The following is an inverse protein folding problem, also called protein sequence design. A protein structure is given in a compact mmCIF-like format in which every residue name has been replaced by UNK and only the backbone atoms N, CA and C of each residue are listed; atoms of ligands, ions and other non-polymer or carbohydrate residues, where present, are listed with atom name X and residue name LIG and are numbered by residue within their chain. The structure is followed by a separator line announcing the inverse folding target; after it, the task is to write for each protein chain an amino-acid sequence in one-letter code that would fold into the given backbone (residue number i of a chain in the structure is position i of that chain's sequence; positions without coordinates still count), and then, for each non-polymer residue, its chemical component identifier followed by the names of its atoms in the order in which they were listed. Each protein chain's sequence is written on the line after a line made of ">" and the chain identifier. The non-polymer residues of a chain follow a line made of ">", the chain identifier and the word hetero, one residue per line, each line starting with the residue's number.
data_IF_775700630299
#
_entry.id   IF_775700630299
#
_cell.length_a   1.000
_cell.length_b   1.000
_cell.length_c   1.000
_cell.angle_alpha   90.00
_cell.angle_beta   90.00
_cell.angle_gamma   90.00
#
_symmetry.space_group_name_H-M   'P 1'
#
loop_
_entity.id
_entity.type
_entity.pdbx_description
1 polymer ?
#
# COMPACT_ATOMS: atom_id res chain seq x y z
N UNK A 1 39.07 -33.80 48.36
CA UNK A 1 37.87 -33.16 47.46
C UNK A 1 38.19 -33.40 46.11
N UNK A 2 36.89 -33.45 45.01
CA UNK A 2 37.23 -33.79 43.56
C UNK A 2 36.14 -34.31 43.05
N UNK A 3 34.84 -32.75 42.71
CA UNK A 3 33.76 -33.13 42.45
C UNK A 3 33.92 -33.64 40.57
N UNK A 4 33.37 -34.84 40.50
CA UNK A 4 32.91 -35.21 39.28
C UNK A 4 31.82 -33.89 38.27
N UNK A 5 32.68 -33.24 37.33
CA UNK A 5 31.33 -32.89 36.56
C UNK A 5 31.03 -33.16 35.58
N UNK A 6 29.32 -33.14 35.39
CA UNK A 6 28.63 -33.58 34.61
C UNK A 6 28.53 -33.29 33.33
N UNK A 7 28.68 -34.32 32.25
CA UNK A 7 28.75 -34.14 30.96
C UNK A 7 27.51 -33.27 30.32
N UNK A 8 27.33 -32.55 29.62
CA UNK A 8 26.45 -32.04 29.36
C UNK A 8 25.44 -32.24 28.05
N UNK A 9 24.03 -33.18 28.27
CA UNK A 9 23.94 -33.85 27.30
C UNK A 9 23.54 -33.12 25.89
N UNK A 10 24.18 -33.42 24.88
CA UNK A 10 24.23 -32.49 23.33
C UNK A 10 21.97 -32.79 23.35
N UNK A 11 21.81 -31.41 22.60
CA UNK A 11 20.56 -31.46 22.09
C UNK A 11 20.63 -32.64 21.28
N UNK A 12 19.80 -33.43 21.23
CA UNK A 12 19.28 -34.48 20.09
C UNK A 12 18.62 -33.61 18.75
N UNK A 13 19.62 -33.89 17.71
CA UNK A 13 18.91 -33.55 16.36
C UNK A 13 18.04 -34.21 15.73
N UNK A 14 16.69 -34.12 15.15
CA UNK A 14 15.69 -34.43 15.49
C UNK A 14 15.99 -35.08 13.99
N UNK A 15 16.25 -36.72 14.32
CA UNK A 15 16.32 -37.67 13.43
C UNK A 15 14.99 -37.99 12.82
N UNK A 16 14.98 -37.61 11.01
CA UNK A 16 13.51 -37.63 10.08
C UNK A 16 13.00 -39.21 10.54
N UNK A 17 11.62 -39.18 10.68
CA UNK A 17 11.29 -40.62 10.59
C UNK A 17 11.47 -41.87 9.55
N UNK A 18 12.69 -42.84 9.50
CA UNK A 18 13.13 -43.84 8.75
C UNK A 18 11.31 -44.66 8.29
N UNK A 19 11.04 -44.36 6.68
CA UNK A 19 9.77 -45.04 6.41
C UNK A 19 10.01 -46.46 6.85
N UNK A 20 9.21 -47.26 7.76
CA UNK A 20 9.35 -48.78 7.77
C UNK A 20 7.94 -49.34 6.98
N UNK A 21 7.71 -48.74 5.86
CA UNK A 21 6.95 -49.80 5.04
C UNK A 21 6.11 -51.21 5.91
N UNK A 22 5.10 -51.61 6.05
CA UNK A 22 4.12 -52.32 6.49
C UNK A 22 2.93 -52.35 6.98
N UNK A 23 2.28 -51.61 6.86
CA UNK A 23 0.14 -52.57 7.45
C UNK A 23 -0.96 -51.41 6.84
N UNK A 24 -1.39 -52.22 5.90
CA UNK A 24 -2.05 -50.88 5.33
C UNK A 24 -3.80 -50.52 6.06
N UNK A 25 -3.77 -49.65 6.71
CA UNK A 25 -5.17 -49.43 7.16
C UNK A 25 -5.44 -47.63 6.50
N UNK A 26 -6.58 -48.19 5.49
CA UNK A 26 -6.87 -46.78 4.56
C UNK A 26 -7.73 -46.48 5.39
N UNK A 27 -7.41 -45.00 5.43
CA UNK A 27 -8.49 -43.77 5.87
C UNK A 27 -7.60 -42.53 6.41
N UNK A 28 -6.75 -41.84 5.40
CA UNK A 28 -6.34 -40.38 5.44
C UNK A 28 -4.65 -40.32 5.65
N UNK A 29 -4.09 -40.27 4.37
CA UNK A 29 -2.90 -39.91 4.00
C UNK A 29 -2.71 -38.52 4.61
N UNK A 30 -1.87 -38.62 5.68
CA UNK A 30 -1.42 -37.48 6.36
C UNK A 30 -1.02 -36.47 5.67
N UNK A 31 -0.46 -36.33 4.26
CA UNK A 31 0.36 -35.55 3.62
C UNK A 31 -0.22 -35.77 2.26
N UNK A 32 -2.00 -35.73 2.13
CA UNK A 32 -1.96 -35.06 0.37
C UNK A 32 -1.84 -33.51 0.64
N UNK A 33 -1.05 -33.36 -0.88
CA UNK A 33 -0.02 -31.88 -1.09
C UNK A 33 -1.31 -31.61 -1.23
N UNK A 34 -2.04 -31.52 -2.25
CA UNK A 34 -3.46 -30.68 -2.52
C UNK A 34 -4.69 -30.30 -1.06
N UNK A 35 -4.56 -31.11 0.14
CA UNK A 35 -4.66 -30.92 1.22
C UNK A 35 -4.06 -29.31 2.08
N UNK A 36 -3.06 -29.50 1.95
CA UNK A 36 -2.13 -28.62 2.79
C UNK A 36 -1.76 -27.23 2.29
N UNK A 37 -2.34 -27.52 0.66
CA UNK A 37 -2.36 -26.00 -0.52
C UNK A 37 -3.35 -25.43 -0.23
N UNK A 38 -4.42 -26.76 0.11
CA UNK A 38 -6.11 -26.07 0.75
C UNK A 38 -5.73 -24.91 1.72
N UNK A 39 -5.14 -25.84 2.52
CA UNK A 39 -5.26 -25.26 3.73
C UNK A 39 -4.27 -23.78 3.99
N UNK A 40 -3.33 -24.08 2.87
CA UNK A 40 -2.70 -22.93 3.10
C UNK A 40 -2.97 -21.85 2.37
N UNK A 41 -4.35 -21.78 1.84
CA UNK A 41 -5.14 -20.56 1.55
C UNK A 41 -5.44 -19.85 2.47
N UNK A 42 -5.91 -20.39 3.45
CA UNK A 42 -6.08 -19.57 5.00
C UNK A 42 -5.41 -19.02 5.46
N UNK A 43 -4.17 -19.35 5.31
CA UNK A 43 -2.79 -19.00 6.30
C UNK A 43 -2.73 -17.44 5.90
N UNK A 44 -2.12 -16.54 7.19
CA UNK A 44 -1.68 -15.13 6.79
C UNK A 44 0.22 -15.42 5.94
N UNK A 45 0.76 -14.56 5.76
CA UNK A 45 2.10 -14.68 5.28
C UNK A 45 3.34 -15.47 6.41
N UNK A 46 3.14 -14.89 7.84
CA UNK A 46 3.57 -15.12 8.80
C UNK A 46 3.72 -16.42 9.03
N UNK A 47 2.53 -17.05 9.30
CA UNK A 47 2.00 -18.44 9.99
C UNK A 47 2.28 -19.60 8.38
N UNK A 48 2.27 -18.85 7.30
CA UNK A 48 2.78 -20.08 6.45
C UNK A 48 4.47 -19.73 6.23
N UNK A 49 5.14 -18.78 6.76
CA UNK A 49 6.35 -19.02 7.01
C UNK A 49 6.94 -19.91 8.04
N UNK A 50 6.20 -19.57 9.14
CA UNK A 50 5.98 -20.49 10.42
C UNK A 50 5.90 -22.23 10.24
N UNK A 51 5.14 -22.32 9.33
CA UNK A 51 5.25 -23.54 9.01
C UNK A 51 6.15 -24.08 8.03
N UNK A 52 6.60 -23.12 7.19
CA UNK A 52 7.87 -23.86 6.12
C UNK A 52 8.82 -24.57 6.82
N UNK A 53 9.22 -23.24 8.29
CA UNK A 53 10.88 -23.70 9.21
C UNK A 53 9.99 -25.24 9.69
N UNK A 54 9.43 -25.48 10.03
CA UNK A 54 8.98 -26.92 11.01
C UNK A 54 9.28 -27.99 9.90
N UNK A 55 9.66 -27.91 9.18
CA UNK A 55 10.44 -29.47 8.45
C UNK A 55 10.38 -28.99 7.10
N UNK A 56 11.62 -29.87 5.81
CA UNK A 56 11.56 -30.20 4.97
C UNK A 56 10.30 -30.27 4.14
N UNK A 57 9.26 -31.16 4.54
CA UNK A 57 8.53 -31.35 3.52
C UNK A 57 7.41 -30.15 3.40
N UNK A 58 7.04 -29.29 4.18
CA UNK A 58 6.30 -28.45 4.74
C UNK A 58 6.65 -27.03 4.05
N UNK A 59 8.16 -26.74 4.28
CA UNK A 59 9.32 -25.59 3.24
C UNK A 59 8.82 -25.93 1.58
N UNK A 60 8.69 -27.07 0.92
CA UNK A 60 8.59 -27.31 -0.13
C UNK A 60 7.31 -27.14 -0.67
N UNK A 61 6.25 -26.86 0.04
CA UNK A 61 4.71 -27.31 -0.17
C UNK A 61 4.45 -25.31 0.06
N UNK A 62 4.60 -25.09 1.71
CA UNK A 62 4.49 -23.65 1.74
C UNK A 62 4.87 -22.61 0.60
N UNK A 63 6.19 -22.78 0.15
CA UNK A 63 6.77 -21.84 -0.69
C UNK A 63 6.32 -22.20 -1.88
N UNK A 64 5.87 -22.86 -2.38
CA UNK A 64 5.19 -23.19 -3.83
C UNK A 64 4.45 -21.35 -3.84
N UNK A 65 4.93 -21.42 -5.44
CA UNK A 65 4.55 -19.73 -6.09
C UNK A 65 3.27 -19.94 -6.27
N UNK A 66 2.02 -21.29 -6.09
CA UNK A 66 0.73 -21.22 -5.85
C UNK A 66 0.08 -20.51 -4.86
N UNK A 67 0.87 -21.20 -3.43
CA UNK A 67 0.26 -20.88 -2.07
C UNK A 67 0.62 -19.06 -2.16
N UNK A 68 1.23 -18.64 -2.20
CA UNK A 68 1.90 -16.99 -2.40
C UNK A 68 0.86 -16.52 -3.10
N UNK A 69 0.32 -16.71 -4.67
CA UNK A 69 -0.57 -16.82 -5.07
C UNK A 69 -1.36 -16.36 -4.45
N UNK A 70 -2.51 -17.16 -3.93
CA UNK A 70 -3.47 -17.12 -3.57
C UNK A 70 -3.73 -15.90 -1.83
N UNK A 71 -2.30 -16.26 -1.11
CA UNK A 71 -2.42 -15.45 -0.24
C UNK A 71 -2.09 -14.07 -0.53
N UNK A 72 -1.47 -14.04 -2.16
CA UNK A 72 -1.24 -12.15 -1.74
C UNK A 72 -2.60 -11.80 -2.65
N UNK A 73 -3.64 -12.97 -3.78
CA UNK A 73 -4.56 -11.99 -4.06
C UNK A 73 -5.86 -12.05 -2.69
N UNK A 74 -6.16 -12.60 -1.95
CA UNK A 74 -6.28 -12.76 -0.95
C UNK A 74 -6.46 -11.15 0.13
N UNK A 75 -5.57 -11.58 0.34
CA UNK A 75 -4.67 -10.11 1.26
C UNK A 75 -4.96 -8.71 0.62
N UNK A 76 -4.64 -8.78 -0.62
CA UNK A 76 -4.86 -7.62 -1.28
C UNK A 76 -6.66 -7.47 -1.93
N UNK A 77 -7.10 -8.31 -1.50
CA UNK A 77 -8.83 -8.58 -2.24
C UNK A 77 -8.63 -7.91 -3.88
N UNK A 78 -8.23 -8.54 -4.58
CA UNK A 78 -7.77 -8.01 -5.88
C UNK A 78 -7.79 -9.33 -6.46
N UNK A 79 -8.76 -9.90 -7.73
CA UNK A 79 -9.29 -10.72 -8.48
C UNK A 79 -7.48 -11.20 -9.43
N UNK A 80 -7.56 -12.31 -9.77
CA UNK A 80 -6.48 -12.96 -10.37
C UNK A 80 -6.27 -12.34 -11.85
N UNK A 81 -4.89 -11.42 -12.01
CA UNK A 81 -4.77 -10.35 -13.14
C UNK A 81 -4.00 -10.98 -14.33
N UNK A 82 -4.42 -12.88 -14.47
CA UNK A 82 -3.82 -13.53 -15.35
C UNK A 82 -2.34 -13.84 -15.15
N UNK A 83 -1.68 -14.50 -16.50
CA UNK A 83 -0.41 -14.61 -16.16
C UNK A 83 0.80 -13.41 -15.69
N UNK A 84 1.25 -13.75 -14.98
CA UNK A 84 2.57 -12.26 -14.56
C UNK A 84 3.60 -12.95 -14.76
N UNK A 85 4.66 -11.86 -15.29
CA UNK A 85 6.26 -11.93 -15.12
C UNK A 85 7.04 -12.28 -13.94
N UNK A 86 6.56 -12.36 -12.59
CA UNK A 86 6.97 -12.23 -11.73
C UNK A 86 6.39 -13.50 -10.43
N UNK A 87 7.45 -13.84 -9.35
CA UNK A 87 7.28 -14.48 -8.56
C UNK A 87 5.88 -13.69 -7.37
N UNK A 88 5.29 -14.89 -6.81
CA UNK A 88 3.99 -14.13 -5.99
C UNK A 88 4.48 -13.91 -4.62
N UNK A 89 5.64 -14.64 -4.30
CA UNK A 89 6.23 -15.07 -3.12
C UNK A 89 7.28 -13.55 -2.76
N UNK A 90 7.74 -13.18 -4.20
CA UNK A 90 8.72 -11.54 -3.75
C UNK A 90 7.57 -10.84 -4.07
N UNK A 91 6.50 -10.41 -4.60
CA UNK A 91 5.24 -9.81 -4.28
C UNK A 91 4.44 -9.45 -2.99
N UNK A 92 4.09 -10.72 -2.28
CA UNK A 92 3.53 -10.78 -1.20
C UNK A 92 4.72 -10.21 -0.41
N UNK A 93 6.21 -10.20 -0.41
CA UNK A 93 6.79 -9.71 0.88
C UNK A 93 7.02 -8.78 0.40
N UNK A 94 7.27 -7.79 -0.87
CA UNK A 94 7.44 -6.11 -1.37
C UNK A 94 6.34 -5.65 -0.65
N UNK A 95 4.90 -6.43 -1.32
CA UNK A 95 3.47 -5.62 -0.82
C UNK A 95 3.30 -5.54 0.76
N UNK A 96 3.59 -6.09 1.51
CA UNK A 96 3.62 -6.19 3.37
C UNK A 96 4.57 -6.17 4.14
N UNK A 97 6.01 -6.05 3.68
CA UNK A 97 7.34 -5.41 4.28
C UNK A 97 7.72 -4.13 4.33
N UNK A 98 6.76 -3.71 3.90
CA UNK A 98 6.59 -1.93 3.50
C UNK A 98 7.70 -1.44 2.64
N UNK A 99 8.37 -2.08 1.79
CA UNK A 99 9.15 -1.64 0.56
C UNK A 99 8.23 -1.03 -0.68
N UNK A 100 7.53 -1.56 -0.22
CA UNK A 100 6.04 -0.28 -1.23
C UNK A 100 5.84 0.71 -0.70
N UNK A 101 6.18 1.00 0.50
CA UNK A 101 5.44 2.52 0.90
C UNK A 101 6.73 3.55 0.43
N UNK A 102 5.91 4.74 0.99
CA UNK A 102 7.17 5.85 0.39
C UNK A 102 8.47 6.37 1.32
N UNK A 103 8.30 5.18 2.42
CA UNK A 103 9.71 5.07 3.23
C UNK A 103 10.69 4.64 2.92
N UNK A 104 10.19 3.54 1.95
CA UNK A 104 11.36 3.15 1.61
C UNK A 104 12.45 3.68 0.65
N UNK A 105 12.40 4.90 0.34
CA UNK A 105 13.33 5.63 -0.54
C UNK A 105 13.62 7.12 0.35
N UNK A 106 13.05 7.21 1.26
CA UNK A 106 12.64 8.52 2.13
C UNK A 106 12.45 8.08 3.21
N UNK A 107 13.91 7.62 3.82
CA UNK A 107 14.00 7.03 5.28
C UNK A 107 14.38 7.99 6.34
N UNK A 108 14.80 9.07 5.60
CA UNK A 108 15.07 10.54 6.42
C UNK A 108 13.46 10.95 6.56
N UNK A 109 12.35 11.17 6.76
CA UNK A 109 11.56 11.71 6.63
C UNK A 109 10.10 10.99 7.75
N UNK A 110 9.93 11.49 8.72
CA UNK A 110 9.07 10.79 9.59
C UNK A 110 8.00 11.46 8.96
N UNK A 111 6.96 10.27 8.28
CA UNK A 111 6.17 10.15 7.68
C UNK A 111 4.92 8.98 8.17
N UNK A 112 3.39 9.42 8.36
CA UNK A 112 2.81 8.30 9.07
C UNK A 112 2.49 7.89 7.86
N UNK A 113 2.33 6.83 7.26
CA UNK A 113 1.95 6.25 6.14
C UNK A 113 0.71 5.07 6.25
N UNK A 114 -0.51 4.77 5.92
CA UNK A 114 -1.09 3.71 5.97
C UNK A 114 -1.68 3.20 4.18
N UNK A 115 -1.43 1.85 4.32
CA UNK A 115 -2.20 1.43 2.60
C UNK A 115 -3.39 0.92 2.91
N UNK A 116 -3.94 1.38 2.17
CA UNK A 116 -5.21 1.87 1.92
C UNK A 116 -6.14 0.41 1.23
N UNK A 117 -5.02 -0.25 0.29
CA UNK A 117 -5.76 -1.35 -0.34
C UNK A 117 -4.44 -1.60 -2.01
N UNK A 118 -5.11 -3.04 -2.80
CA UNK A 118 -5.30 -2.80 -3.70
C UNK A 118 -6.33 -2.86 -4.62
N UNK A 119 -6.14 -1.75 -6.16
CA UNK A 119 -7.31 -2.07 -7.23
C UNK A 119 -6.73 -1.87 -8.15
N UNK A 120 -7.41 -2.32 -9.40
CA UNK A 120 -7.30 -2.80 -10.86
C UNK A 120 -7.14 -1.73 -11.72
N UNK A 121 -6.60 -1.20 -12.67
CA UNK A 121 -6.86 -0.93 -13.74
C UNK A 121 -6.82 -1.68 -15.29
N UNK A 122 -8.16 -1.83 -15.84
CA UNK A 122 -8.44 -2.85 -16.68
C UNK A 122 -8.43 -1.77 -18.27
N UNK A 123 -8.12 -0.92 -18.08
CA UNK A 123 -8.07 0.34 -19.24
C UNK A 123 -6.90 1.18 -18.75
N UNK A 124 -6.20 1.35 -20.24
CA UNK A 124 -4.69 2.40 -20.07
C UNK A 124 -5.23 3.96 -19.47
N UNK A 125 -6.42 4.03 -19.25
CA UNK A 125 -7.24 5.31 -19.21
C UNK A 125 -7.35 5.06 -17.56
N UNK A 126 -6.30 6.10 -16.92
CA UNK A 126 -6.92 6.80 -15.14
C UNK A 126 -7.81 8.02 -15.29
N UNK A 127 -8.79 8.61 -14.47
CA UNK A 127 -9.53 9.68 -14.04
C UNK A 127 -8.67 9.79 -12.34
N UNK A 128 -7.99 11.14 -12.55
CA UNK A 128 -7.28 11.89 -10.91
C UNK A 128 -8.37 12.93 -10.69
N UNK A 129 -8.95 12.91 -8.97
CA UNK A 129 -9.71 14.09 -9.03
C UNK A 129 -9.46 14.27 -7.79
N UNK A 130 -9.70 15.62 -7.18
CA UNK A 130 -9.74 16.26 -6.04
C UNK A 130 -10.99 16.46 -5.52
N UNK A 131 -12.14 16.34 -6.51
CA UNK A 131 -13.45 16.36 -6.25
C UNK A 131 -14.41 15.03 -6.76
N UNK A 132 -14.49 14.92 -5.24
CA UNK A 132 -15.63 13.32 -4.71
C UNK A 132 -17.30 13.62 -5.03
N UNK A 133 -17.11 14.24 -5.34
CA UNK A 133 -19.15 14.73 -5.09
C UNK A 133 -20.00 14.26 -6.82
N UNK A 134 -20.87 14.04 -6.09
CA UNK A 134 -22.10 13.21 -7.17
C UNK A 134 -21.93 13.74 -8.61
N UNK A 135 -21.88 13.01 -9.60
CA UNK A 135 -21.48 12.75 -11.16
C UNK A 135 -20.36 13.76 -11.23
N UNK A 136 -19.16 12.86 -11.80
CA UNK A 136 -18.51 13.34 -12.93
C UNK A 136 -18.77 13.84 -13.93
N UNK A 137 -19.42 14.69 -14.69
CA UNK A 137 -19.63 14.45 -16.00
C UNK A 137 -18.51 14.25 -16.92
N UNK A 138 -18.49 13.30 -18.00
CA UNK A 138 -16.64 13.34 -18.29
C UNK A 138 -16.35 13.59 -19.74
N UNK A 139 -15.91 14.65 -19.91
CA UNK A 139 -16.12 15.20 -21.24
C UNK A 139 -15.60 14.32 -22.36
N UNK A 140 -16.06 14.90 -23.50
CA UNK A 140 -15.88 13.56 -24.46
C UNK A 140 -13.77 14.34 -25.00
N UNK A 141 -13.35 13.53 -24.99
CA UNK A 141 -11.60 13.29 -25.08
C UNK A 141 -11.83 14.38 -26.44
N UNK A 142 -11.52 16.05 -25.79
CA UNK A 142 -10.78 17.06 -26.68
C UNK A 142 -9.10 17.22 -25.97
N UNK A 143 -8.48 17.06 -25.77
CA UNK A 143 -6.77 17.87 -25.55
C UNK A 143 -6.71 17.81 -23.91
N UNK A 144 -5.89 16.96 -23.63
CA UNK A 144 -5.39 16.51 -22.10
C UNK A 144 -4.75 17.67 -21.83
N UNK A 145 -3.78 18.73 -22.54
CA UNK A 145 -2.81 19.80 -21.69
C UNK A 145 -3.90 20.76 -21.07
N UNK A 146 -5.23 20.93 -21.69
CA UNK A 146 -6.21 22.42 -21.33
C UNK A 146 -6.99 21.95 -20.22
N UNK A 147 -7.51 20.26 -19.78
CA UNK A 147 -8.45 20.31 -18.79
C UNK A 147 -8.18 20.53 -17.62
N UNK A 148 -6.72 20.44 -17.07
CA UNK A 148 -6.67 20.21 -15.78
C UNK A 148 -6.73 21.80 -14.71
N UNK A 149 -6.51 22.70 -15.67
CA UNK A 149 -6.97 24.04 -15.60
C UNK A 149 -8.37 24.27 -15.26
N UNK A 150 -9.30 24.16 -15.97
CA UNK A 150 -10.58 24.43 -16.25
C UNK A 150 -11.19 23.58 -14.74
N UNK A 151 -11.59 21.92 -15.09
CA UNK A 151 -11.98 21.09 -14.30
C UNK A 151 -11.15 20.34 -13.43
N UNK A 152 -12.07 19.80 -12.63
CA UNK A 152 -11.43 19.25 -11.20
C UNK A 152 -11.03 17.76 -11.36
N UNK A 153 -10.42 17.73 -12.45
CA UNK A 153 -9.74 16.42 -12.61
C UNK A 153 -8.85 16.38 -13.83
N UNK A 154 -8.44 15.58 -13.73
CA UNK A 154 -7.30 14.93 -14.59
C UNK A 154 -7.25 13.49 -15.55
N UNK A 155 -7.18 13.52 -16.82
CA UNK A 155 -7.12 12.57 -17.53
C UNK A 155 -5.98 11.83 -17.89
N UNK A 156 -5.42 10.31 -17.80
CA UNK A 156 -3.90 10.10 -17.61
C UNK A 156 -4.15 8.46 -18.52
N UNK A 157 -3.49 9.14 -19.36
CA UNK A 157 -3.40 7.87 -20.65
C UNK A 157 -1.97 7.36 -20.47
N UNK A 158 -2.22 5.78 -21.42
CA UNK A 158 -0.94 4.64 -21.26
C UNK A 158 -1.18 4.23 -19.53
N UNK A 159 -1.56 4.42 -18.86
CA UNK A 159 -1.38 3.13 -17.70
C UNK A 159 -0.97 2.22 -18.03
N UNK A 160 -0.15 1.65 -16.98
CA UNK A 160 -0.15 -0.27 -17.22
C UNK A 160 -0.90 -0.41 -16.43
N UNK A 161 -1.83 -1.48 -17.18
CA UNK A 161 -3.09 -2.45 -16.53
C UNK A 161 -2.55 -3.14 -15.74
N UNK A 162 -3.30 -3.69 -15.00
CA UNK A 162 -3.35 -4.65 -13.88
C UNK A 162 -3.46 -4.41 -12.36
N UNK A 163 -2.94 -5.17 -11.21
CA UNK A 163 -2.71 -4.63 -10.02
C UNK A 163 -1.83 -3.82 -9.66
N UNK A 164 -2.90 -2.26 -8.43
CA UNK A 164 -2.19 -0.92 -8.17
C UNK A 164 -2.34 -1.63 -6.47
N UNK A 165 -1.10 -0.79 -5.70
CA UNK A 165 -1.48 -0.73 -4.53
C UNK A 165 -1.17 0.90 -4.04
N UNK A 166 -2.37 1.07 -3.53
CA UNK A 166 -2.52 2.09 -2.45
C UNK A 166 -2.23 2.75 -1.35
N UNK A 167 -1.62 3.95 -1.05
CA UNK A 167 -1.22 4.26 0.11
C UNK A 167 -1.42 6.03 0.24
N UNK A 168 -1.70 6.37 1.62
CA UNK A 168 -1.81 7.29 1.91
C UNK A 168 -0.53 7.65 2.99
N UNK A 169 0.28 9.00 2.48
CA UNK A 169 0.82 9.56 3.38
C UNK A 169 0.53 10.78 3.93
N UNK A 170 0.56 11.19 5.07
CA UNK A 170 0.38 12.51 6.22
C UNK A 170 1.47 12.58 6.57
N UNK A 171 1.94 13.76 6.33
CA UNK A 171 3.76 13.91 6.81
C UNK A 171 3.21 14.96 8.21
N UNK A 172 3.72 13.76 9.49
CA UNK A 172 4.00 14.55 10.56
C UNK A 172 5.17 14.62 10.84
N UNK A 173 5.92 15.98 11.99
CA UNK A 173 7.07 15.87 12.41
C UNK A 173 6.71 15.76 13.76
N UNK A 174 7.82 14.40 14.30
CA UNK A 174 7.34 14.57 15.62
C UNK A 174 8.21 15.89 16.13
N UNK A 175 7.73 16.31 17.44
CA UNK A 175 7.72 17.00 18.44
C UNK A 175 8.96 15.73 19.52
N UNK A 176 10.20 15.82 19.34
CA UNK A 176 10.72 14.99 20.54
C UNK A 176 11.32 16.16 21.57
N UNK A 177 11.15 15.69 22.55
CA UNK A 177 11.53 15.50 23.89
C UNK A 177 10.78 14.38 24.73
N UNK A 178 9.97 13.98 24.12
CA UNK A 178 9.24 12.59 25.32
C UNK A 178 9.75 11.48 24.95
N UNK A 179 10.51 10.65 24.09
CA UNK A 179 10.92 9.27 23.98
C UNK A 179 12.74 9.28 24.61
N UNK A 180 12.67 9.99 25.09
CA UNK A 180 14.13 9.86 26.60
C UNK A 180 14.18 9.64 27.36
N UNK A 181 12.63 9.65 28.24
CA UNK A 181 12.21 8.58 28.79
C UNK A 181 11.52 7.49 29.32
N UNK A 182 10.95 6.64 27.71
CA UNK A 182 10.54 5.70 27.90
C UNK A 182 12.10 4.60 27.57
N UNK A 183 13.23 5.29 27.45
CA UNK A 183 14.41 4.06 27.02
C UNK A 183 14.95 3.17 28.37
N UNK A 184 14.20 3.92 29.50
CA UNK A 184 15.10 2.88 30.82
C UNK A 184 13.77 1.78 31.12
N UNK A 185 13.24 1.23 30.21
CA UNK A 185 11.94 -0.01 30.56
C UNK A 185 12.43 -0.92 29.57
N UNK A 186 12.82 -1.56 29.01
CA UNK A 186 13.31 -2.98 27.93
C UNK A 186 12.27 -3.51 27.50
N UNK A 187 11.56 -2.59 26.72
CA UNK A 187 10.08 -3.54 26.35
C UNK A 187 10.34 -3.00 24.61
N UNK A 188 11.15 -3.37 23.78
CA UNK A 188 11.18 -3.11 22.53
C UNK A 188 10.48 -3.90 21.48
N UNK A 189 9.81 -4.94 21.89
CA UNK A 189 9.17 -5.44 21.64
C UNK A 189 7.50 -5.56 21.10
N UNK A 190 6.97 -4.56 21.93
CA UNK A 190 5.45 -4.15 22.10
C UNK A 190 5.23 -3.41 21.08
N UNK A 191 6.32 -2.51 20.72
CA UNK A 191 5.41 -1.36 19.54
C UNK A 191 4.91 -1.53 17.98
N UNK A 192 5.21 -2.67 17.78
CA UNK A 192 4.72 -3.12 16.32
C UNK A 192 3.30 -3.74 16.40
N UNK A 193 2.23 -3.71 17.35
CA UNK A 193 0.68 -3.66 17.36
C UNK A 193 -0.32 -3.28 18.15
N UNK A 194 0.22 -1.89 18.69
CA UNK A 194 -0.79 -0.91 19.37
C UNK A 194 -0.60 0.31 18.71
N UNK A 195 -1.73 0.57 17.76
CA UNK A 195 -2.29 1.76 17.54
C UNK A 195 -2.58 2.64 18.84
N UNK A 196 -1.99 3.86 19.15
CA UNK A 196 -2.28 4.67 19.94
C UNK A 196 -1.25 6.01 20.30
N UNK A 197 -1.18 6.85 19.62
CA UNK A 197 -2.16 7.98 20.43
C UNK A 197 -2.08 9.13 18.71
N UNK A 198 -2.71 9.15 17.89
CA UNK A 198 -2.53 10.53 17.04
C UNK A 198 -3.94 12.03 16.94
N UNK A 199 -3.59 12.45 17.96
CA UNK A 199 -4.46 13.28 18.46
C UNK A 199 -3.73 14.76 18.39
N UNK A 200 -2.48 14.83 17.82
CA UNK A 200 -2.10 16.55 17.39
C UNK A 200 -1.05 15.95 16.20
N UNK A 201 -2.27 16.11 14.98
CA UNK A 201 -1.48 16.47 13.74
C UNK A 201 -1.36 18.09 13.37
N UNK A 202 -0.37 18.10 13.69
CA UNK A 202 0.62 19.51 14.04
C UNK A 202 1.83 19.50 13.47
N UNK A 203 2.16 19.46 12.49
CA UNK A 203 3.62 20.45 11.87
C UNK A 203 4.39 19.03 11.52
N UNK A 204 4.84 19.44 10.06
CA UNK A 204 6.18 19.48 9.21
C UNK A 204 7.09 18.22 8.26
N UNK A 205 7.19 19.90 6.65
CA UNK A 205 8.02 19.12 5.92
C UNK A 205 7.79 18.59 4.09
N UNK A 206 7.03 19.69 3.64
CA UNK A 206 6.59 19.41 2.13
C UNK A 206 8.37 18.46 1.03
N UNK A 207 8.26 17.48 0.89
CA UNK A 207 9.00 16.39 -0.23
C UNK A 207 9.52 17.23 -1.42
N UNK A 208 8.95 18.35 -1.48
CA UNK A 208 9.08 19.05 -3.26
C UNK A 208 9.94 20.27 -3.39
N UNK A 209 9.87 20.72 -2.28
CA UNK A 209 10.21 22.29 -2.18
C UNK A 209 11.88 22.69 -2.38
N UNK A 210 12.17 22.01 -1.44
CA UNK A 210 13.84 22.01 -0.66
C UNK A 210 13.79 23.52 -0.11
N UNK A 211 13.42 24.18 0.27
CA UNK A 211 12.72 26.10 0.53
C UNK A 211 12.78 25.78 1.83
N UNK A 212 13.33 26.85 2.22
CA UNK A 212 13.71 26.90 3.84
C UNK A 212 12.29 28.10 4.46
N UNK A 213 11.08 27.97 3.78
CA UNK A 213 10.06 28.86 3.73
C UNK A 213 9.04 28.49 4.16
N UNK A 214 8.89 27.15 4.15
CA UNK A 214 7.79 26.11 4.28
C UNK A 214 6.74 25.68 5.55
N UNK A 215 5.61 26.43 5.95
CA UNK A 215 4.41 26.10 6.94
C UNK A 215 3.23 24.60 6.58
N UNK A 216 3.72 24.52 5.46
CA UNK A 216 2.29 23.19 4.96
C UNK A 216 2.54 22.07 5.60
N UNK A 217 0.95 21.31 5.79
CA UNK A 217 0.46 19.82 6.47
C UNK A 217 0.55 19.84 4.92
N UNK A 218 0.88 18.58 4.52
CA UNK A 218 0.45 18.12 3.17
C UNK A 218 0.34 16.77 3.19
N UNK A 219 -1.15 16.04 2.62
CA UNK A 219 -1.62 14.80 2.45
C UNK A 219 -1.32 14.54 0.30
N UNK A 220 -0.94 13.00 1.09
CA UNK A 220 -0.41 12.59 -0.54
C UNK A 220 -1.22 11.15 -0.75
N UNK A 221 -1.77 11.10 -1.81
CA UNK A 221 -2.89 9.59 -2.26
C UNK A 221 -1.47 9.31 -3.47
N UNK A 222 -0.89 7.91 -3.44
CA UNK A 222 -0.06 7.21 -4.17
C UNK A 222 -0.70 5.97 -4.45
N UNK A 223 -0.70 5.53 -5.74
CA UNK A 223 -0.69 4.42 -5.88
C UNK A 223 0.00 3.86 -7.21
N UNK A 224 0.65 2.52 -7.11
CA UNK A 224 1.84 1.82 -7.63
C UNK A 224 1.42 0.75 -7.68
N UNK A 225 1.77 0.35 -9.37
CA UNK A 225 1.32 -0.21 -9.84
C UNK A 225 2.44 -1.91 -9.65
N UNK A 226 1.90 -3.03 -9.30
CA UNK A 226 2.56 -4.23 -8.60
C UNK A 226 3.83 -4.58 -9.17
N UNK A 227 4.42 -4.50 -10.24
CA UNK A 227 5.29 -4.88 -10.66
C UNK A 227 6.34 -3.94 -10.31
N UNK A 228 6.33 -2.54 -10.64
CA UNK A 228 7.29 -1.39 -9.91
C UNK A 228 7.97 -1.87 -8.90
N UNK A 229 7.72 -2.27 -7.90
CA UNK A 229 8.81 -2.14 -7.21
C UNK A 229 9.98 -3.98 -7.43
N UNK A 230 9.57 -4.30 -8.55
CA UNK A 230 10.58 -5.85 -8.65
C UNK A 230 11.50 -5.23 -9.59
N UNK A 231 11.30 -4.04 -10.16
CA UNK A 231 12.29 -3.05 -10.71
C UNK A 231 13.34 -2.47 -10.33
N UNK A 232 14.84 -2.57 -11.11
CA UNK A 232 15.89 -2.79 -10.15
C UNK A 232 16.05 -1.22 -10.62
N UNK A 233 16.00 -0.10 -11.85
CA UNK A 233 15.91 1.13 -11.76
C UNK A 233 14.27 2.08 -11.11
N UNK A 234 13.45 1.04 -10.58
CA UNK A 234 13.09 1.92 -9.02
C UNK A 234 14.17 1.59 -8.44
N UNK A 235 13.99 0.51 -7.42
CA UNK A 235 15.08 -0.01 -6.61
C UNK A 235 16.04 1.85 -6.12
N UNK A 236 16.61 1.56 -7.67
CA UNK A 236 17.69 2.14 -7.36
C UNK A 236 17.99 4.12 -8.00
N UNK A 237 16.17 4.30 -8.05
CA UNK A 237 16.11 5.86 -7.90
C UNK A 237 16.21 6.54 -9.16
N UNK A 238 16.53 5.81 -10.24
CA UNK A 238 16.56 6.44 -11.61
C UNK A 238 15.39 7.08 -12.15
N UNK A 239 14.11 6.07 -11.40
CA UNK A 239 12.67 7.02 -11.67
C UNK A 239 12.09 7.47 -10.58
N UNK A 240 11.97 8.62 -11.71
CA UNK A 240 10.91 10.38 -10.69
C UNK A 240 9.81 10.26 -11.99
N UNK A 241 9.03 11.28 -10.76
CA UNK A 241 8.19 11.84 -10.95
C UNK A 241 7.57 12.96 -11.88
N UNK A 242 7.16 13.18 -12.66
CA UNK A 242 6.39 14.01 -13.25
C UNK A 242 5.65 15.04 -12.99
N UNK A 243 5.53 15.97 -13.30
CA UNK A 243 3.65 16.92 -12.80
C UNK A 243 3.56 16.78 -13.97
N UNK A 244 1.92 16.38 -13.98
CA UNK A 244 0.91 15.88 -15.02
C UNK A 244 0.16 17.11 -15.39
N UNK A 245 -0.15 17.69 -13.58
CA UNK A 245 -1.08 18.96 -13.75
C UNK A 245 -1.30 19.39 -12.12
N UNK A 246 -1.76 21.00 -12.07
CA UNK A 246 -1.75 21.54 -11.01
C UNK A 246 -3.16 21.76 -10.68
N UNK A 247 -3.59 22.34 -9.71
CA UNK A 247 -4.81 23.39 -9.47
C UNK A 247 -4.55 23.89 -7.94
N UNK A 248 -4.87 25.26 -8.10
CA UNK A 248 -4.63 26.25 -6.72
C UNK A 248 -6.39 26.55 -6.44
N UNK A 249 -6.93 25.98 -5.29
CA UNK A 249 -8.34 26.69 -4.86
C UNK A 249 -7.37 27.50 -3.27
N UNK A 250 -7.76 29.07 -4.37
CA UNK A 250 -7.17 30.16 -3.67
C UNK A 250 -8.86 30.55 -2.56
N UNK A 251 -8.79 29.48 -1.73
CA UNK A 251 -10.35 29.60 -0.61
C UNK A 251 -10.28 28.61 0.28
N UNK A 252 -11.01 28.88 1.67
CA UNK A 252 -11.30 27.89 2.69
C UNK A 252 -11.71 26.47 1.65
N UNK A 253 -10.88 25.62 2.20
CA UNK A 253 -11.29 24.11 1.86
C UNK A 253 -12.18 23.73 3.15
N UNK A 254 -12.76 22.76 3.19
CA UNK A 254 -13.67 21.52 4.05
C UNK A 254 -12.49 20.50 4.33
N UNK A 255 -11.96 20.12 3.10
CA UNK A 255 -11.30 19.01 3.07
C UNK A 255 -10.46 18.94 1.90
N UNK A 256 -9.18 18.13 2.36
CA UNK A 256 -8.34 17.43 1.31
C UNK A 256 -8.84 15.87 0.96
N UNK A 257 -9.50 15.96 -0.68
CA UNK A 257 -10.19 14.72 -1.36
C UNK A 257 -8.83 14.79 -2.32
N UNK A 258 -8.76 13.18 -2.63
CA UNK A 258 -8.12 12.45 -4.09
C UNK A 258 -9.10 11.15 -4.17
N UNK A 259 -9.00 10.99 -5.50
CA UNK A 259 -9.49 9.84 -6.11
C UNK A 259 -8.88 9.56 -7.16
N UNK A 260 -8.08 8.14 -7.63
CA UNK A 260 -8.19 7.53 -8.54
C UNK A 260 -9.05 6.93 -9.23
N UNK A 261 -9.44 6.45 -10.35
CA UNK A 261 -10.39 5.83 -11.11
C UNK A 261 -9.73 5.16 -12.64
N UNK A 262 -10.29 4.07 -12.75
CA UNK A 262 -9.97 3.56 -13.88
C UNK A 262 -11.50 4.21 -14.51
N UNK A 263 -11.00 4.55 -15.90
CA UNK A 263 -11.96 5.38 -16.70
C UNK A 263 -12.73 4.59 -17.04
N UNK A 264 -12.66 3.51 -17.56
CA UNK A 264 -13.82 2.29 -18.01
C UNK A 264 -14.61 2.04 -17.33
N UNK A 265 -14.25 2.16 -15.51
CA UNK A 265 -14.96 1.61 -14.41
C UNK A 265 -15.94 2.90 -13.70
N UNK A 266 -15.56 3.56 -13.98
CA UNK A 266 -16.42 5.19 -13.17
C UNK A 266 -17.77 5.62 -13.22
N UNK A 267 -18.40 4.52 -14.46
CA UNK A 267 -19.85 4.78 -13.89
C UNK A 267 -20.74 3.33 -13.48
N UNK A 268 -19.36 2.57 -12.92
CA UNK A 268 -19.89 1.21 -12.81
C UNK A 268 -20.70 1.56 -11.09
N UNK A 269 -21.42 0.36 -11.20
CA UNK A 269 -21.80 0.90 -9.69
C UNK A 269 -21.13 0.28 -8.14
N UNK A 270 -19.86 -0.48 -8.97
CA UNK A 270 -18.90 -0.95 -7.64
C UNK A 270 -18.05 0.67 -7.61
N UNK A 271 -18.41 1.19 -8.36
CA UNK A 271 -17.83 2.89 -7.09
C UNK A 271 -18.38 3.69 -7.64
N UNK A 272 -19.54 3.82 -7.44
CA UNK A 272 -20.52 4.94 -7.11
C UNK A 272 -20.58 4.80 -5.63
N UNK A 273 -20.32 3.84 -5.11
CA UNK A 273 -19.96 3.48 -2.92
C UNK A 273 -18.50 4.80 -2.76
N UNK A 274 -18.01 5.75 -3.93
CA UNK A 274 -16.72 6.51 -3.70
C UNK A 274 -17.51 8.10 -3.49
N UNK A 275 -18.26 7.95 -4.60
CA UNK A 275 -18.92 9.11 -5.19
C UNK A 275 -20.26 9.65 -4.11
N UNK A 276 -20.95 8.78 -3.01
CA UNK A 276 -21.46 8.68 -1.99
C UNK A 276 -20.80 9.32 -0.72
N UNK A 277 -19.95 10.32 -1.09
CA UNK A 277 -18.76 10.63 -0.31
C UNK A 277 -18.93 10.79 1.41
N UNK A 278 -20.73 11.09 1.46
CA UNK A 278 -21.09 11.47 2.95
C UNK A 278 -20.95 10.05 3.77
N UNK A 279 -21.23 8.94 3.10
CA UNK A 279 -21.10 7.31 3.37
C UNK A 279 -20.09 7.08 4.40
N UNK A 280 -18.94 8.01 4.29
CA UNK A 280 -17.75 7.06 4.30
C UNK A 280 -16.34 7.97 4.90
N UNK A 281 -16.83 9.14 4.25
CA UNK A 281 -16.23 10.36 5.13
C UNK A 281 -16.40 10.66 6.84
N UNK A 282 -14.87 11.40 6.92
CA UNK A 282 -15.11 11.65 9.19
C UNK A 282 -16.06 12.39 9.01
N UNK A 283 -16.89 12.21 10.15
CA UNK A 283 -17.56 13.70 10.62
C UNK A 283 -16.84 15.09 10.26
N UNK A 284 -17.27 16.34 10.79
CA UNK A 284 -17.45 17.46 10.32
C UNK A 284 -15.72 18.13 11.39
N UNK A 285 -15.43 17.55 12.87
CA UNK A 285 -14.11 17.30 13.94
C UNK A 285 -13.35 16.44 13.70
N UNK A 286 -13.90 14.96 12.64
CA UNK A 286 -12.91 14.34 12.91
C UNK A 286 -11.91 14.51 11.57
N UNK A 287 -10.48 14.52 11.81
CA UNK A 287 -9.24 15.45 11.21
C UNK A 287 -8.58 13.72 10.72
N UNK A 288 -9.05 13.23 11.11
CA UNK A 288 -8.32 11.82 10.71
C UNK A 288 -8.98 11.37 9.38
N UNK A 289 -7.88 10.46 8.34
CA UNK A 289 -7.91 10.72 6.89
C UNK A 289 -8.69 9.60 6.99
N UNK A 290 -9.85 9.37 6.06
CA UNK A 290 -10.87 8.31 5.88
C UNK A 290 -10.72 8.10 4.10
N UNK A 291 -10.46 6.45 4.41
CA UNK A 291 -10.39 6.32 2.73
C UNK A 291 -11.54 5.17 2.48
N UNK A 292 -11.72 4.76 1.28
CA UNK A 292 -12.98 4.28 0.57
C UNK A 292 -11.91 3.49 -0.91
N UNK A 293 -11.93 2.18 -0.96
CA UNK A 293 -11.25 1.77 -1.83
C UNK A 293 -12.25 0.76 -2.67
N UNK A 294 -12.44 0.25 -3.84
CA UNK A 294 -13.09 -0.44 -4.79
C UNK A 294 -12.43 -1.05 -5.74
N UNK A 295 -12.96 -2.32 -6.50
CA UNK A 295 -12.29 -2.85 -7.33
C UNK A 295 -11.28 -1.84 -8.18
N UNK A 296 -11.72 -0.77 -8.65
CA UNK A 296 -11.32 -0.30 -9.77
C UNK A 296 -11.15 1.15 -9.15
N UNK A 297 -11.10 1.70 -8.01
CA UNK A 297 -11.08 2.85 -7.83
C UNK A 297 -10.50 2.91 -6.29
N UNK A 298 -9.70 4.13 -5.67
CA UNK A 298 -9.34 4.42 -4.58
C UNK A 298 -9.73 5.84 -4.19
N UNK A 299 -10.11 6.11 -3.30
CA UNK A 299 -10.46 7.54 -2.79
C UNK A 299 -9.78 7.85 -1.32
N UNK A 300 -9.15 9.15 -1.12
CA UNK A 300 -9.22 9.49 0.36
C UNK A 300 -9.79 10.77 0.64
N UNK A 301 -10.09 11.21 1.84
CA UNK A 301 -10.64 12.80 2.18
C UNK A 301 -9.90 12.90 3.88
N UNK A 302 -9.43 13.70 4.11
CA UNK A 302 -8.95 14.21 5.64
C UNK A 302 -9.84 15.64 5.73
N UNK A 303 -10.56 16.29 6.51
CA UNK A 303 -11.71 17.40 7.05
C UNK A 303 -10.43 17.90 7.40
N UNK A 304 -10.38 19.41 7.03
CA UNK A 304 -9.40 20.20 6.93
C UNK A 304 -9.77 21.04 8.46
N UNK A 305 -8.89 21.99 8.91
CA UNK A 305 -9.27 23.11 9.55
C UNK A 305 -9.59 24.74 8.74
N UNK A 306 -9.56 25.57 9.52
CA UNK A 306 -9.91 26.73 8.41
C UNK A 306 -8.11 27.29 7.86
N UNK A 307 -8.42 27.45 6.66
CA UNK A 307 -7.29 27.15 5.74
C UNK A 307 -7.43 28.88 4.18
N UNK A 308 -6.32 28.87 4.38
CA UNK A 308 -6.16 29.82 2.55
C UNK A 308 -6.35 29.39 1.61
N UNK A 309 -6.28 27.77 1.38
CA UNK A 309 -6.63 27.13 0.30
C UNK A 309 -6.20 25.90 0.40
N UNK A 310 -5.92 25.47 -1.10
CA UNK A 310 -5.12 24.61 -0.96
C UNK A 310 -4.26 24.30 -2.63
N UNK A 311 -2.91 23.94 -2.66
CA UNK A 311 -2.35 23.84 -3.78
C UNK A 311 -2.55 22.06 -4.33
N UNK A 312 -3.09 21.98 -5.25
CA UNK A 312 -3.38 20.26 -5.68
C UNK A 312 -1.94 20.00 -7.11
N UNK A 313 -1.51 18.80 -6.85
CA UNK A 313 -0.80 18.49 -7.56
C UNK A 313 -1.15 16.93 -8.15
N UNK A 314 -1.09 16.56 -9.49
CA UNK A 314 -1.27 15.39 -9.94
C UNK A 314 0.57 14.74 -10.47
N UNK A 315 0.96 14.02 -10.16
CA UNK A 315 2.29 13.62 -11.10
C UNK A 315 1.84 12.27 -10.95
N UNK A 316 3.03 11.48 -12.25
CA UNK A 316 2.54 10.32 -12.38
C UNK A 316 4.54 9.92 -12.62
N UNK A 317 4.57 8.96 -13.19
CA UNK A 317 5.87 8.33 -13.30
C UNK A 317 6.12 7.16 -13.94
N UNK A 318 6.85 7.15 -15.18
CA UNK A 318 6.99 5.90 -16.33
C UNK A 318 7.61 5.03 -16.41
N UNK A 319 7.74 3.80 -16.74
CA UNK A 319 8.33 2.97 -17.03
C UNK A 319 9.74 3.48 -17.90
N UNK A 320 10.65 3.75 -17.62
CA UNK A 320 11.27 4.52 -18.53
C UNK A 320 11.17 5.57 -19.84
N UNK A 321 11.58 6.34 -20.60
CA UNK A 321 11.62 7.09 -21.73
C UNK A 321 10.13 6.83 -22.54
N UNK A 322 9.20 6.86 -22.17
CA UNK A 322 7.75 7.20 -23.04
C UNK A 322 6.98 5.34 -22.53
N UNK A 323 7.82 4.85 -21.75
CA UNK A 323 7.17 3.68 -21.21
C UNK A 323 5.80 4.05 -20.63
N UNK A 324 4.45 2.80 -20.26
CA UNK A 324 3.58 2.62 -19.19
C UNK A 324 3.57 4.20 -18.07
N UNK A 325 2.72 4.82 -17.57
CA UNK A 325 2.56 5.34 -16.43
C UNK A 325 2.31 3.57 -15.78
N UNK A 326 3.28 3.86 -14.35
CA UNK A 326 3.40 2.97 -13.64
C UNK A 326 3.79 3.55 -12.17
N UNK A 327 3.32 4.37 -11.47
CA UNK A 327 2.62 5.62 -10.62
C UNK A 327 2.45 6.55 -10.78
N UNK A 328 1.47 6.91 -9.91
CA UNK A 328 0.69 8.15 -9.99
C UNK A 328 0.45 8.02 -8.07
N UNK A 329 0.54 9.91 -8.66
CA UNK A 329 0.70 10.39 -7.05
C UNK A 329 -0.39 11.70 -7.17
N UNK A 330 -1.75 11.56 -6.38
CA UNK A 330 -2.06 13.16 -6.09
C UNK A 330 -2.00 14.19 -4.64
N UNK A 331 -0.97 15.09 -4.64
CA UNK A 331 -0.54 15.92 -3.57
C UNK A 331 -1.47 16.71 -3.51
N UNK A 332 -1.67 17.60 -1.79
CA UNK A 332 -2.83 18.47 -1.34
C UNK A 332 -2.19 19.06 -0.63
N UNK A 333 -1.45 20.21 -0.81
CA UNK A 333 -1.08 20.90 0.06
C UNK A 333 -1.58 22.34 0.81
N UNK A 334 -1.70 22.56 1.87
CA UNK A 334 -2.54 23.94 2.18
C UNK A 334 -1.65 24.93 1.84
N UNK A 335 -1.89 25.93 1.33
CA UNK A 335 -1.61 27.29 0.65
C UNK A 335 -1.14 28.15 1.92
#
# INVERSE_FOLDING_TARGET
>A
MGKRLREARSICCCASPRSSHRTPHAIFSWYEEDVWTEVAKFLDGKSLVMLAVTCKWFHRIMMEDSVWKYACLRDLRVPYPGNVPFKWIELYTTAFDGSHTYMFRQQEKHIDWMRIGAFLFDSPDALLTESLIESIKIPKVETMEKMVQKESFCLLNNIKTGIWIAGIFNQIVSLLPLIQSCSNMGILTAFYSTAFLFEDLQLVRCPVCDLDTCDGTMQTLDARHIELFLKEEYRSGIWDYYLVGSRNINKQADGASGGIFDLKHINDESTSDIFDYKSWVGKRMDRQPKTKITLHAVAVNTNLQENEGLQIKYHAMRAGKGGEVISIRISQQLL
#
